data_IF_457127296647
#
_entry.id   IF_457127296647
#
_cell.length_a   1.000
_cell.length_b   1.000
_cell.length_c   1.000
_cell.angle_alpha   90.00
_cell.angle_beta   90.00
_cell.angle_gamma   90.00
#
_symmetry.space_group_name_H-M   'P 1'
#
loop_
_entity.id
_entity.type
_entity.pdbx_description
1 polymer ?
#
# COMPACT_ATOMS: atom_id res chain seq x y z
N UNK A 1 10.03 -7.11 -63.35
CA UNK A 1 8.54 -7.92 -64.02
C UNK A 1 7.80 -8.10 -63.24
N UNK A 2 6.56 -7.63 -62.95
CA UNK A 2 6.41 -6.72 -63.99
C UNK A 2 4.71 -5.55 -63.64
N UNK A 3 4.73 -4.46 -63.54
CA UNK A 3 3.77 -3.61 -64.39
C UNK A 3 2.47 -3.79 -63.41
N UNK A 4 2.19 -2.62 -62.69
CA UNK A 4 1.17 -1.25 -63.92
C UNK A 4 0.04 -2.19 -64.28
N UNK A 5 -1.05 -1.26 -63.88
CA UNK A 5 -1.95 -0.06 -64.73
C UNK A 5 -2.68 0.13 -63.96
N UNK A 6 -3.32 1.74 -64.56
CA UNK A 6 -3.60 2.68 -64.30
C UNK A 6 -5.29 3.42 -64.84
N UNK A 7 -5.60 4.27 -64.25
CA UNK A 7 -6.68 4.92 -65.49
C UNK A 7 -8.05 4.53 -64.14
N UNK A 8 -9.28 5.23 -64.45
CA UNK A 8 -9.25 6.91 -64.95
C UNK A 8 -10.50 7.76 -64.69
N UNK A 9 -10.89 9.08 -64.84
CA UNK A 9 -11.49 10.16 -65.06
C UNK A 9 -12.81 9.60 -65.20
N UNK A 10 -13.92 10.42 -64.60
CA UNK A 10 -14.62 11.08 -65.33
C UNK A 10 -15.54 11.78 -65.29
N UNK A 11 -16.18 13.30 -64.69
CA UNK A 11 -17.07 13.79 -64.50
C UNK A 11 -18.28 14.33 -65.06
N UNK A 12 -18.79 14.61 -64.27
CA UNK A 12 -20.23 15.32 -65.33
C UNK A 12 -21.08 16.51 -63.86
N UNK A 13 -21.04 17.03 -64.57
CA UNK A 13 -21.58 18.67 -64.27
C UNK A 13 -22.79 19.05 -65.29
N UNK A 14 -23.90 19.77 -65.13
CA UNK A 14 -24.93 19.91 -65.92
C UNK A 14 -26.38 19.79 -65.57
N UNK A 15 -27.78 19.98 -65.66
CA UNK A 15 -28.04 21.41 -65.81
C UNK A 15 -29.04 21.49 -64.70
N UNK A 16 -29.44 22.86 -64.86
CA UNK A 16 -30.18 23.83 -64.21
C UNK A 16 -31.74 23.66 -65.15
N UNK A 17 -32.84 23.31 -64.14
CA UNK A 17 -34.24 24.54 -64.92
C UNK A 17 -35.29 24.46 -63.69
N UNK A 18 -35.69 26.14 -63.29
CA UNK A 18 -36.63 26.52 -63.17
C UNK A 18 -38.34 26.39 -63.42
N UNK A 19 -39.21 26.59 -62.41
CA UNK A 19 -40.31 27.54 -62.82
C UNK A 19 -41.15 27.15 -61.68
N UNK A 20 -42.03 28.49 -61.25
CA UNK A 20 -42.49 29.40 -61.82
C UNK A 20 -43.78 29.75 -60.70
N UNK A 21 -44.45 30.88 -60.24
CA UNK A 21 -45.33 31.37 -59.82
C UNK A 21 -46.47 30.44 -58.81
N UNK A 22 -47.28 30.27 -57.92
CA UNK A 22 -47.22 31.88 -57.06
C UNK A 22 -49.05 32.05 -56.71
N UNK A 23 -49.41 32.21 -55.21
CA UNK A 23 -50.51 32.95 -55.01
C UNK A 23 -50.41 33.27 -53.48
N UNK A 24 -50.15 34.52 -52.49
CA UNK A 24 -50.91 35.37 -51.93
C UNK A 24 -51.29 34.62 -50.46
N UNK A 25 -50.83 35.12 -49.94
CA UNK A 25 -51.33 35.70 -48.34
C UNK A 25 -51.79 34.67 -47.35
N UNK A 26 -51.23 34.59 -45.75
CA UNK A 26 -51.55 35.19 -44.87
C UNK A 26 -50.62 35.58 -43.62
N UNK A 27 -50.35 36.48 -42.99
CA UNK A 27 -49.36 36.63 -41.98
C UNK A 27 -50.08 36.48 -40.85
N UNK A 28 -49.65 35.71 -40.12
CA UNK A 28 -49.26 35.98 -38.48
C UNK A 28 -47.32 35.86 -37.52
N UNK A 29 -47.46 37.00 -36.96
CA UNK A 29 -46.86 37.74 -35.99
C UNK A 29 -44.96 36.38 -35.71
N UNK A 30 -44.27 37.02 -35.56
CA UNK A 30 -43.50 37.09 -34.36
C UNK A 30 -42.97 36.09 -33.67
N UNK A 31 -41.97 34.84 -34.11
CA UNK A 31 -41.59 34.21 -33.47
C UNK A 31 -40.09 34.34 -33.40
N UNK A 32 -39.17 34.88 -32.74
CA UNK A 32 -38.00 35.06 -33.03
C UNK A 32 -37.17 33.28 -32.66
N UNK A 33 -37.07 32.79 -33.69
CA UNK A 33 -36.05 31.19 -33.44
C UNK A 33 -34.65 31.91 -33.73
N UNK A 34 -34.18 32.01 -32.63
CA UNK A 34 -32.90 32.57 -32.38
C UNK A 34 -32.07 31.29 -32.82
N UNK A 35 -31.44 30.59 -33.39
CA UNK A 35 -30.85 29.56 -33.88
C UNK A 35 -29.48 30.11 -33.07
N UNK A 36 -29.46 29.68 -31.65
CA UNK A 36 -28.19 29.31 -30.60
C UNK A 36 -27.59 28.64 -31.12
N UNK A 37 -26.24 28.82 -31.94
CA UNK A 37 -25.78 28.25 -31.94
C UNK A 37 -24.90 27.51 -30.63
N UNK A 38 -25.46 26.56 -29.97
CA UNK A 38 -24.97 26.25 -28.42
C UNK A 38 -23.51 26.05 -28.77
N UNK A 39 -22.51 27.10 -28.99
CA UNK A 39 -21.07 27.24 -28.59
C UNK A 39 -21.12 26.88 -26.70
N UNK A 40 -21.02 25.52 -26.96
CA UNK A 40 -20.99 25.14 -25.49
C UNK A 40 -19.43 25.26 -24.77
N UNK A 41 -19.14 26.01 -24.27
CA UNK A 41 -18.01 26.82 -23.56
C UNK A 41 -17.65 25.52 -23.26
N UNK A 42 -16.73 25.03 -24.05
CA UNK A 42 -15.78 23.92 -23.54
C UNK A 42 -14.65 24.01 -22.51
N UNK A 43 -14.07 25.77 -22.37
CA UNK A 43 -13.73 26.55 -21.26
C UNK A 43 -14.44 25.92 -20.13
N UNK A 44 -15.83 25.76 -20.13
CA UNK A 44 -16.36 25.99 -18.27
C UNK A 44 -16.16 24.42 -17.96
N UNK A 45 -15.26 23.48 -18.57
CA UNK A 45 -15.02 22.20 -17.86
C UNK A 45 -14.22 22.28 -16.36
N UNK A 46 -13.47 23.60 -16.55
CA UNK A 46 -12.24 23.92 -15.55
C UNK A 46 -12.75 24.76 -14.88
N UNK A 47 -13.57 24.49 -13.54
CA UNK A 47 -13.66 25.37 -12.48
C UNK A 47 -12.28 26.03 -11.83
N UNK A 48 -11.92 27.54 -12.89
CA UNK A 48 -10.22 27.50 -11.78
C UNK A 48 -10.94 28.42 -10.29
N UNK A 49 -10.32 28.20 -9.19
CA UNK A 49 -10.61 28.73 -8.03
C UNK A 49 -9.95 30.05 -8.13
N UNK A 50 -10.85 31.14 -8.13
CA UNK A 50 -9.92 32.71 -8.39
C UNK A 50 -8.89 32.82 -6.79
N UNK A 51 -7.41 33.56 -6.99
CA UNK A 51 -6.86 33.40 -5.97
C UNK A 51 -7.44 34.32 -5.02
N UNK A 52 -8.22 35.38 -5.26
CA UNK A 52 -9.12 35.84 -4.18
C UNK A 52 -9.92 34.89 -3.30
N UNK A 53 -10.32 34.10 -4.26
CA UNK A 53 -10.97 33.38 -2.87
C UNK A 53 -10.32 32.58 -2.32
N UNK A 54 -9.07 32.25 -2.59
CA UNK A 54 -8.53 30.58 -1.51
C UNK A 54 -7.44 31.36 -1.15
N UNK A 55 -6.56 32.77 -1.03
CA UNK A 55 -5.77 32.81 -0.79
C UNK A 55 -6.16 33.10 1.06
N UNK A 56 -7.22 33.55 1.50
CA UNK A 56 -6.99 33.36 2.79
C UNK A 56 -7.34 32.17 3.40
N UNK A 57 -6.90 31.06 2.67
CA UNK A 57 -7.64 29.61 3.23
C UNK A 57 -6.05 29.24 3.71
N UNK A 58 -6.22 27.91 4.70
CA UNK A 58 -5.00 27.18 5.06
C UNK A 58 -5.18 26.34 3.65
N UNK A 59 -3.33 25.94 3.23
CA UNK A 59 -3.14 25.27 2.63
C UNK A 59 -3.52 24.19 2.12
N UNK A 60 -4.12 23.61 3.47
CA UNK A 60 -5.16 22.16 3.48
C UNK A 60 -6.49 22.36 3.08
N UNK A 61 -7.24 23.73 3.13
CA UNK A 61 -8.59 24.21 2.76
C UNK A 61 -8.52 24.60 1.26
N UNK A 62 -7.11 24.97 0.80
CA UNK A 62 -7.01 25.06 -0.85
C UNK A 62 -7.26 23.79 -1.30
N UNK A 63 -6.57 22.75 -1.01
CA UNK A 63 -6.23 21.43 -1.37
C UNK A 63 -7.44 21.12 -1.70
N UNK A 64 -8.79 21.00 -0.49
CA UNK A 64 -9.30 20.54 -0.45
C UNK A 64 -10.33 21.11 -1.52
N UNK A 65 -10.62 22.79 -1.44
CA UNK A 65 -11.39 23.11 -2.09
C UNK A 65 -10.93 22.86 -3.78
N UNK A 66 -9.87 22.83 -3.94
CA UNK A 66 -9.56 22.78 -5.56
C UNK A 66 -10.08 20.64 -5.97
N UNK A 67 -10.08 20.41 -5.01
CA UNK A 67 -10.06 18.71 -5.22
C UNK A 67 -11.80 18.64 -5.30
N UNK A 68 -12.48 19.16 -4.71
CA UNK A 68 -14.15 19.25 -4.06
C UNK A 68 -14.34 19.87 -5.81
N UNK A 69 -13.83 20.78 -6.66
CA UNK A 69 -14.18 20.97 -7.96
C UNK A 69 -13.33 20.93 -9.12
N UNK A 70 -13.10 19.27 -8.85
CA UNK A 70 -12.48 18.31 -10.14
C UNK A 70 -13.86 17.56 -10.68
N UNK A 71 -13.95 17.73 -11.80
CA UNK A 71 -15.19 17.17 -12.31
C UNK A 71 -14.35 15.90 -13.23
N UNK A 72 -13.82 14.50 -12.74
CA UNK A 72 -13.44 13.69 -13.61
C UNK A 72 -14.21 13.07 -14.58
N UNK A 73 -13.56 12.70 -15.77
CA UNK A 73 -14.13 12.06 -16.81
C UNK A 73 -14.11 10.64 -16.86
N UNK A 74 -15.17 9.93 -16.85
CA UNK A 74 -14.88 8.28 -17.26
C UNK A 74 -14.21 7.91 -18.31
N UNK A 75 -12.86 7.04 -18.61
CA UNK A 75 -12.24 6.78 -19.92
C UNK A 75 -11.67 5.52 -20.03
N UNK A 76 -11.48 4.97 -20.99
CA UNK A 76 -10.66 3.63 -21.15
C UNK A 76 -9.35 3.84 -21.36
N UNK A 77 -8.66 3.81 -19.82
CA UNK A 77 -6.98 3.55 -19.73
C UNK A 77 -6.16 2.73 -21.25
N UNK A 78 -6.78 1.91 -21.32
CA UNK A 78 -6.26 1.07 -22.51
C UNK A 78 -6.31 2.16 -24.09
N UNK A 79 -7.28 2.44 -24.19
CA UNK A 79 -7.22 3.01 -25.50
C UNK A 79 -6.76 4.71 -25.79
N UNK A 80 -7.58 5.28 -24.59
CA UNK A 80 -7.89 6.75 -24.15
C UNK A 80 -6.46 7.38 -23.87
N UNK A 81 -5.61 6.65 -22.59
CA UNK A 81 -4.96 7.09 -22.02
C UNK A 81 -3.76 6.61 -22.40
N UNK A 82 -3.66 5.11 -23.53
CA UNK A 82 -2.25 4.81 -24.12
C UNK A 82 -1.39 3.85 -23.05
N UNK A 83 -2.25 3.24 -21.89
CA UNK A 83 -1.94 2.01 -21.44
C UNK A 83 -0.78 0.78 -21.59
N UNK A 84 -0.63 1.07 -23.26
CA UNK A 84 -0.22 0.10 -23.80
C UNK A 84 1.67 0.81 -23.73
N UNK A 85 1.54 2.10 -23.41
CA UNK A 85 2.71 2.91 -22.92
C UNK A 85 2.80 2.65 -21.26
N UNK A 86 4.06 2.79 -21.23
CA UNK A 86 4.67 2.67 -19.67
C UNK A 86 3.83 3.52 -18.50
N UNK A 87 2.98 3.58 -17.64
CA UNK A 87 2.42 4.01 -16.75
C UNK A 87 2.36 3.86 -15.45
N UNK A 88 2.18 4.84 -14.17
CA UNK A 88 2.96 4.76 -12.93
C UNK A 88 1.76 4.22 -12.45
N UNK A 89 1.73 3.71 -10.94
CA UNK A 89 0.88 3.41 -9.99
C UNK A 89 1.30 3.76 -8.70
N UNK A 90 0.96 4.43 -7.68
CA UNK A 90 1.34 4.62 -6.77
C UNK A 90 0.85 3.61 -5.76
N UNK A 91 1.60 2.87 -5.44
CA UNK A 91 1.89 1.96 -4.06
C UNK A 91 1.16 2.00 -3.45
N UNK A 92 1.51 3.42 -2.01
CA UNK A 92 0.68 3.83 -1.07
C UNK A 92 -0.82 4.18 -1.39
N UNK A 93 -1.21 4.48 -2.69
CA UNK A 93 -2.65 4.37 -2.94
C UNK A 93 -3.26 3.28 -3.46
N UNK A 94 -2.46 2.41 -3.59
CA UNK A 94 -3.28 0.65 -3.82
C UNK A 94 -3.25 0.05 -2.55
N UNK A 95 -2.17 0.45 -1.87
CA UNK A 95 -2.20 -0.13 -0.45
C UNK A 95 -3.75 0.15 0.20
N UNK A 96 -3.47 1.54 0.19
CA UNK A 96 -5.12 2.44 1.10
C UNK A 96 -6.34 2.27 0.65
N UNK A 97 -5.84 2.08 -0.64
CA UNK A 97 -7.45 1.91 -1.36
C UNK A 97 -8.14 0.49 -0.90
N UNK A 98 -7.38 -0.37 -1.20
CA UNK A 98 -7.34 -1.96 -0.50
C UNK A 98 -8.26 -2.26 0.65
N UNK A 99 -7.65 -1.35 1.56
CA UNK A 99 -7.95 -1.03 2.87
C UNK A 99 -9.03 -0.88 3.13
N UNK A 100 -9.25 0.67 2.73
CA UNK A 100 -10.84 0.94 2.56
C UNK A 100 -12.21 0.19 1.88
N UNK A 101 -11.56 -0.34 0.65
CA UNK A 101 -12.40 -1.28 0.03
C UNK A 101 -12.93 -2.83 0.35
N UNK A 102 -12.04 -3.71 1.43
CA UNK A 102 -11.94 -4.37 2.02
C UNK A 102 -12.79 -4.55 3.15
N UNK A 103 -12.70 -3.11 4.02
CA UNK A 103 -13.44 -3.10 5.36
C UNK A 103 -12.24 -3.70 6.10
N UNK A 104 -11.40 -4.28 6.06
CA UNK A 104 -9.96 -4.71 6.76
C UNK A 104 -9.69 -3.56 7.45
N UNK A 105 -10.32 -2.89 8.63
CA UNK A 105 -10.07 -1.36 9.54
C UNK A 105 -9.41 -1.41 10.47
N UNK A 106 -8.35 -2.68 10.59
CA UNK A 106 -7.44 -2.98 11.66
C UNK A 106 -6.31 -4.26 11.64
N UNK A 107 -5.31 -4.09 11.50
CA UNK A 107 -4.13 -4.89 11.51
C UNK A 107 -3.92 -5.72 12.76
N UNK A 108 -5.08 -5.25 13.77
CA UNK A 108 -4.28 -5.44 15.91
C UNK A 108 -4.27 -6.64 15.69
N UNK A 109 -5.18 -7.27 15.04
CA UNK A 109 -5.52 -8.88 15.52
C UNK A 109 -5.72 -10.11 14.69
N UNK A 110 -5.75 -9.71 13.14
CA UNK A 110 -5.90 -10.83 12.28
C UNK A 110 -5.32 -9.78 10.81
N UNK A 111 -3.62 -9.59 10.71
CA UNK A 111 -3.23 -8.87 10.06
C UNK A 111 -2.83 -10.23 9.10
N UNK A 112 -3.56 -10.06 7.65
CA UNK A 112 -2.69 -10.83 6.74
C UNK A 112 -2.15 -10.92 5.56
N UNK A 113 -0.80 -10.23 5.85
CA UNK A 113 -0.23 -9.08 4.76
C UNK A 113 -0.14 -10.40 2.97
N UNK A 114 -0.04 -11.78 3.55
CA UNK A 114 -0.20 -12.47 2.02
C UNK A 114 -1.92 -12.10 1.28
N UNK A 115 -2.91 -11.89 1.91
CA UNK A 115 -4.21 -11.29 1.50
C UNK A 115 -4.15 -10.35 0.75
N UNK A 116 -3.40 -9.47 1.40
CA UNK A 116 -3.30 -8.00 0.72
C UNK A 116 -1.99 -7.87 -0.45
N UNK A 117 -0.82 -8.59 -0.06
CA UNK A 117 -0.54 -9.18 -0.95
C UNK A 117 -1.24 -9.09 -2.72
N UNK A 118 -1.91 -10.68 -2.12
CA UNK A 118 -2.32 -11.39 -3.59
C UNK A 118 -3.84 -10.60 -4.26
N UNK A 119 -4.48 -9.18 -3.11
CA UNK A 119 -5.44 -8.30 -3.68
C UNK A 119 -4.76 -7.48 -4.60
N UNK A 120 -3.37 -6.77 -4.22
CA UNK A 120 -2.24 -6.66 -5.20
C UNK A 120 -2.32 -7.07 -6.44
N UNK A 121 -1.75 -8.12 -6.49
CA UNK A 121 -1.17 -9.09 -7.53
C UNK A 121 -2.10 -9.10 -8.44
N UNK A 122 -4.06 -9.25 -8.16
CA UNK A 122 -5.23 -9.75 -8.67
C UNK A 122 -5.05 -8.11 -9.46
N UNK A 123 -5.14 -7.14 -8.84
CA UNK A 123 -5.16 -5.85 -9.25
C UNK A 123 -4.20 -5.78 -10.86
N UNK A 124 -2.98 -5.35 -9.90
CA UNK A 124 -2.04 -5.73 -11.28
C UNK A 124 -1.94 -6.75 -12.52
N UNK A 125 -2.09 -8.06 -11.91
CA UNK A 125 -2.51 -8.67 -13.18
C UNK A 125 -3.23 -8.41 -13.87
N UNK A 126 -4.66 -8.10 -13.70
CA UNK A 126 -6.11 -7.59 -14.01
C UNK A 126 -5.37 -6.50 -15.29
N UNK A 127 -5.08 -5.69 -14.65
CA UNK A 127 -4.18 -4.32 -15.56
C UNK A 127 -3.33 -5.18 -16.63
N UNK A 128 -2.18 -5.82 -16.39
CA UNK A 128 -1.26 -6.23 -17.28
C UNK A 128 -2.14 -7.23 -18.25
N UNK A 129 -3.45 -8.30 -18.17
CA UNK A 129 -4.23 -8.92 -18.90
C UNK A 129 -4.98 -7.81 -19.90
N UNK A 130 -5.36 -6.56 -19.54
CA UNK A 130 -5.87 -5.39 -20.88
C UNK A 130 -4.43 -5.40 -21.38
N UNK A 131 -3.69 -5.12 -21.54
CA UNK A 131 -2.31 -5.12 -22.27
C UNK A 131 -1.94 -3.82 -21.46
N UNK A 132 -1.83 -3.89 -20.18
CA UNK A 132 -1.23 -2.67 -19.14
C UNK A 132 0.26 -2.71 -19.40
N UNK A 133 1.25 -1.65 -18.92
CA UNK A 133 2.36 -1.55 -18.71
C UNK A 133 2.96 -0.47 -17.63
N UNK A 134 3.37 -1.16 -16.58
CA UNK A 134 3.47 -0.46 -15.30
C UNK A 134 4.38 -0.36 -14.89
N UNK A 135 5.06 0.82 -13.72
CA UNK A 135 5.77 0.58 -13.01
C UNK A 135 5.19 1.17 -11.37
N UNK A 136 5.45 0.40 -10.31
CA UNK A 136 4.99 0.77 -9.19
C UNK A 136 5.99 1.98 -8.38
N UNK A 137 5.30 3.16 -8.14
CA UNK A 137 6.17 4.06 -7.53
C UNK A 137 5.69 4.04 -5.85
N UNK A 138 6.65 3.94 -5.36
CA UNK A 138 6.70 4.21 -3.87
C UNK A 138 7.05 5.53 -3.59
N UNK A 139 6.87 6.54 -2.54
CA UNK A 139 7.51 7.61 -1.67
C UNK A 139 7.87 7.43 -0.08
N UNK A 140 8.29 7.49 0.13
CA UNK A 140 9.11 7.17 1.74
C UNK A 140 7.94 8.36 2.61
N UNK A 141 8.28 9.24 1.94
CA UNK A 141 7.13 10.53 3.44
C UNK A 141 5.57 10.25 3.08
N UNK A 142 4.97 8.73 3.03
CA UNK A 142 4.12 8.52 3.45
C UNK A 142 4.07 7.59 4.84
N UNK A 143 5.46 7.52 5.07
CA UNK A 143 5.97 6.82 6.77
C UNK A 143 4.91 7.81 7.71
N UNK A 144 5.26 8.81 7.88
CA UNK A 144 4.26 9.36 8.68
C UNK A 144 2.59 9.45 8.89
N UNK A 145 2.06 9.55 7.05
CA UNK A 145 0.95 9.95 7.09
C UNK A 145 0.21 8.41 7.18
N UNK A 146 0.68 7.25 6.63
CA UNK A 146 0.54 5.78 7.33
C UNK A 146 0.79 5.66 8.79
N UNK A 147 1.42 6.04 9.82
CA UNK A 147 1.54 5.76 11.19
C UNK A 147 0.28 6.57 11.63
N UNK A 148 0.19 7.91 11.27
CA UNK A 148 -1.26 8.48 12.13
C UNK A 148 -2.20 7.78 11.41
N UNK A 149 -2.55 7.67 10.53
CA UNK A 149 -3.66 6.72 10.29
C UNK A 149 -4.28 5.39 10.52
N UNK A 150 -3.03 4.57 10.45
CA UNK A 150 -3.31 3.22 10.35
C UNK A 150 -2.37 2.57 11.06
N UNK A 151 -1.27 3.40 12.08
CA UNK A 151 -0.25 2.85 13.11
C UNK A 151 0.68 1.98 12.20
N UNK A 152 2.04 1.77 12.70
CA UNK A 152 2.60 1.01 11.73
C UNK A 152 2.62 -0.11 11.16
N UNK A 153 1.34 -0.56 11.22
CA UNK A 153 1.17 -2.07 10.92
C UNK A 153 0.72 -1.56 9.05
N UNK A 154 0.65 -0.40 8.80
CA UNK A 154 0.60 -0.29 6.97
C UNK A 154 2.02 0.13 6.48
N UNK A 155 2.75 0.76 7.26
CA UNK A 155 4.11 1.02 6.90
C UNK A 155 4.86 -0.01 7.16
N UNK A 156 5.01 -1.40 8.09
CA UNK A 156 4.91 -2.96 8.18
C UNK A 156 4.58 -3.94 6.49
N UNK A 157 3.67 -3.43 5.99
CA UNK A 157 2.81 -4.34 5.34
C UNK A 157 2.91 -3.18 3.95
N UNK A 158 3.58 -2.20 3.66
CA UNK A 158 4.81 -1.34 2.48
C UNK A 158 6.12 -2.05 2.31
N UNK A 159 6.31 -2.10 3.45
CA UNK A 159 7.86 -2.47 3.39
C UNK A 159 7.84 -4.19 3.07
N UNK A 160 7.29 -4.80 3.83
CA UNK A 160 7.20 -6.36 3.27
C UNK A 160 6.87 -6.34 1.75
N UNK A 161 5.90 -5.72 1.54
CA UNK A 161 5.05 -5.51 -0.06
C UNK A 161 6.32 -4.97 -1.12
N UNK A 162 7.08 -4.07 -0.70
CA UNK A 162 8.44 -3.28 -1.64
C UNK A 162 9.29 -4.66 -1.76
N UNK A 163 9.54 -5.78 -0.94
CA UNK A 163 10.20 -7.06 -0.87
C UNK A 163 9.68 -7.85 -1.52
N UNK A 164 8.50 -7.99 -1.54
CA UNK A 164 7.91 -8.90 -2.63
C UNK A 164 7.59 -8.20 -4.15
N UNK A 165 7.87 -7.25 -4.40
CA UNK A 165 8.05 -6.71 -5.82
C UNK A 165 9.43 -6.86 -5.81
N UNK A 166 10.62 -6.72 -5.18
CA UNK A 166 11.67 -7.11 -5.40
C UNK A 166 12.19 -8.96 -5.84
N UNK A 167 11.31 -9.28 -5.01
CA UNK A 167 11.69 -10.99 -4.76
C UNK A 167 11.08 -11.74 -5.82
N UNK A 168 9.95 -11.10 -6.58
CA UNK A 168 8.79 -11.74 -8.00
C UNK A 168 9.48 -10.87 -9.03
N UNK A 169 10.18 -10.03 -9.67
CA UNK A 169 11.16 -8.77 -10.60
C UNK A 169 9.78 -8.08 -10.92
N UNK A 170 9.12 -7.67 -9.79
CA UNK A 170 7.85 -6.70 -10.40
C UNK A 170 8.57 -5.45 -10.43
N UNK A 171 8.49 -4.59 -11.69
CA UNK A 171 9.30 -3.35 -11.59
C UNK A 171 8.79 -2.12 -10.96
N UNK A 172 9.52 -1.32 -10.36
CA UNK A 172 9.15 -0.51 -8.99
C UNK A 172 10.44 0.42 -9.02
N UNK A 173 9.84 1.90 -8.24
CA UNK A 173 11.10 2.75 -7.73
C UNK A 173 10.58 3.23 -6.65
N UNK A 174 11.37 3.61 -6.06
CA UNK A 174 11.59 4.31 -4.40
C UNK A 174 12.00 5.63 -4.65
N UNK A 175 10.92 6.23 -4.14
CA UNK A 175 11.69 7.96 -3.69
C UNK A 175 11.29 8.90 -2.97
N UNK A 176 12.03 9.43 -2.00
CA UNK A 176 11.96 9.97 -0.50
C UNK A 176 9.90 10.79 -0.67
N UNK A 177 10.02 11.64 -1.47
CA UNK A 177 8.74 12.11 -1.85
C UNK A 177 8.44 12.85 -3.09
N UNK A 178 7.51 13.10 -3.14
CA UNK A 178 6.81 13.40 -4.98
C UNK A 178 7.26 14.99 -5.34
N UNK A 179 7.90 15.55 -4.14
CA UNK A 179 8.41 16.77 -4.69
C UNK A 179 9.98 17.01 -4.67
N UNK A 180 10.74 16.24 -4.88
CA UNK A 180 12.39 15.66 -4.56
C UNK A 180 12.53 15.92 -6.07
N UNK A 181 13.49 16.45 -6.46
CA UNK A 181 14.38 16.16 -7.94
C UNK A 181 14.37 15.48 -8.43
N UNK A 182 14.64 13.72 -7.70
CA UNK A 182 15.16 12.84 -8.17
C UNK A 182 13.61 12.12 -8.82
N UNK A 183 12.65 12.43 -8.09
CA UNK A 183 11.59 12.02 -9.02
C UNK A 183 10.95 12.92 -9.74
N UNK A 184 11.48 14.32 -9.64
CA UNK A 184 11.28 15.05 -11.23
C UNK A 184 12.05 14.64 -12.40
N UNK A 185 12.66 13.97 -12.49
CA UNK A 185 13.92 13.59 -13.16
C UNK A 185 13.51 12.32 -13.81
N UNK A 186 13.16 11.42 -12.55
CA UNK A 186 12.44 10.05 -13.41
C UNK A 186 11.16 9.86 -13.95
N UNK A 187 9.84 11.33 -13.29
CA UNK A 187 9.22 11.71 -14.45
C UNK A 187 9.67 12.01 -16.06
N UNK A 188 10.38 12.89 -15.92
CA UNK A 188 10.74 13.83 -17.45
C UNK A 188 11.82 12.36 -18.42
N UNK A 189 12.17 11.70 -17.65
CA UNK A 189 12.97 10.44 -18.23
C UNK A 189 12.12 9.75 -18.80
N UNK A 190 10.88 9.06 -18.39
CA UNK A 190 10.03 7.95 -18.22
C UNK A 190 8.89 8.60 -19.08
N UNK A 191 8.37 9.69 -18.94
CA UNK A 191 7.43 10.39 -19.98
C UNK A 191 6.19 9.43 -19.55
N UNK A 192 5.70 8.81 -18.18
CA UNK A 192 4.36 8.17 -18.41
C UNK A 192 3.12 8.28 -19.15
N UNK A 193 2.17 7.78 -19.38
CA UNK A 193 1.32 8.19 -20.18
C UNK A 193 0.24 8.70 -19.22
N UNK A 194 0.34 8.30 -18.04
CA UNK A 194 -0.74 8.73 -16.62
C UNK A 194 -0.30 8.64 -15.49
N UNK A 195 -1.10 8.89 -14.55
CA UNK A 195 -0.58 8.14 -13.17
C UNK A 195 -1.62 7.55 -12.45
N UNK A 196 -1.78 6.48 -12.12
CA UNK A 196 -3.00 5.99 -11.27
C UNK A 196 -2.77 5.66 -9.62
N UNK A 197 -3.37 6.52 -9.36
CA UNK A 197 -3.58 6.69 -7.68
C UNK A 197 -4.95 7.41 -7.15
N UNK A 198 -4.90 7.00 -5.39
CA UNK A 198 -6.54 7.03 -4.84
C UNK A 198 -6.49 8.61 -4.85
N UNK A 199 -7.74 8.93 -4.94
CA UNK A 199 -8.43 10.39 -4.84
C UNK A 199 -9.34 10.42 -3.36
N UNK A 200 -9.21 9.59 -2.42
CA UNK A 200 -9.99 10.15 -1.62
C UNK A 200 -8.93 10.69 -0.17
N UNK A 201 -9.49 11.32 0.42
CA UNK A 201 -8.83 11.40 2.04
C UNK A 201 -9.12 10.69 2.86
N UNK A 202 -7.94 9.98 3.52
CA UNK A 202 -8.10 9.26 4.74
C UNK A 202 -8.63 9.34 5.29
N UNK A 203 -9.35 10.53 5.75
CA UNK A 203 -11.00 11.07 6.99
C UNK A 203 -11.83 10.09 6.60
N UNK A 204 -11.86 9.72 5.71
CA UNK A 204 -12.96 8.31 6.03
C UNK A 204 -12.74 7.09 6.12
N UNK A 205 -11.49 6.94 6.80
CA UNK A 205 -11.20 5.59 7.40
C UNK A 205 -10.78 5.59 9.30
N UNK A 206 -10.72 6.76 9.68
CA UNK A 206 -10.59 7.33 11.23
C UNK A 206 -11.87 7.45 11.20
N UNK A 207 -12.86 6.70 12.18
CA UNK A 207 -14.55 7.27 12.10
C UNK A 207 -14.06 8.21 12.95
N UNK A 208 -15.54 9.01 13.17
CA UNK A 208 -15.83 10.11 13.74
C UNK A 208 -15.52 10.51 15.24
N UNK A 209 -14.09 9.69 15.81
CA UNK A 209 -13.47 9.94 16.59
C UNK A 209 -13.40 11.55 17.25
N UNK A 210 -14.04 12.09 17.65
CA UNK A 210 -14.61 14.04 17.73
C UNK A 210 -12.91 14.12 18.60
N UNK A 211 -12.14 13.86 18.98
CA UNK A 211 -11.06 13.54 19.61
C UNK A 211 -10.30 15.03 18.23
N UNK A 212 -10.01 15.99 19.40
CA UNK A 212 -8.85 16.97 18.67
C UNK A 212 -8.06 17.06 17.89
N UNK A 213 -8.13 16.94 16.36
CA UNK A 213 -7.35 16.26 15.70
C UNK A 213 -5.99 17.46 15.32
N UNK A 214 -4.72 16.81 15.85
CA UNK A 214 -3.70 17.69 16.01
C UNK A 214 -3.19 18.64 14.54
N UNK A 215 -2.61 20.03 14.01
CA UNK A 215 -2.56 20.35 13.10
C UNK A 215 -1.95 19.79 11.83
N UNK A 216 -0.80 18.96 12.83
CA UNK A 216 0.02 18.30 11.79
C UNK A 216 -0.58 16.98 11.40
N UNK A 217 -1.73 16.15 11.89
CA UNK A 217 -2.90 15.18 11.36
C UNK A 217 -3.43 15.38 10.28
N UNK A 218 -4.09 16.81 10.37
CA UNK A 218 -4.71 17.21 9.17
C UNK A 218 -4.10 17.18 8.37
N UNK A 219 -2.59 17.68 8.30
CA UNK A 219 -1.33 18.07 7.11
C UNK A 219 -1.61 16.84 6.28
N UNK A 220 -1.27 15.58 7.37
CA UNK A 220 -0.90 14.47 6.96
C UNK A 220 -2.24 13.95 5.45
N UNK A 221 -3.23 14.40 5.96
CA UNK A 221 -4.85 13.62 5.36
C UNK A 221 -4.85 14.00 4.17
N UNK A 222 -3.87 15.31 3.92
CA UNK A 222 -3.79 15.57 2.11
C UNK A 222 -3.34 15.47 1.31
N UNK A 223 -2.11 14.25 1.77
CA UNK A 223 -0.94 13.85 1.08
C UNK A 223 -1.54 13.19 -0.31
N UNK A 224 -2.46 12.19 -0.48
CA UNK A 224 -2.54 11.88 -1.75
C UNK A 224 -3.54 13.05 -2.49
N UNK A 225 -4.24 13.62 -2.11
CA UNK A 225 -4.51 14.99 -3.13
C UNK A 225 -3.30 15.96 -3.21
N UNK A 226 -2.36 15.97 -2.78
CA UNK A 226 -0.73 16.83 -2.89
C UNK A 226 -0.09 16.23 -3.80
N UNK A 227 -0.50 14.84 -4.19
CA UNK A 227 0.58 13.64 -5.14
C UNK A 227 -0.06 13.97 -6.47
N UNK A 228 -1.24 13.49 -6.16
CA UNK A 228 -2.23 13.93 -6.86
C UNK A 228 -2.24 15.32 -8.25
N UNK A 229 -1.87 16.41 -7.24
CA UNK A 229 -1.45 17.82 -7.64
C UNK A 229 -0.57 18.20 -8.00
N UNK A 230 0.39 17.41 -7.48
CA UNK A 230 1.87 17.38 -8.21
C UNK A 230 1.96 16.73 -9.32
N UNK A 231 1.51 15.54 -9.74
CA UNK A 231 1.02 14.50 -10.57
C UNK A 231 0.72 15.92 -11.98
N UNK A 232 -0.29 16.49 -11.96
CA UNK A 232 -0.72 17.09 -12.84
C UNK A 232 0.11 18.44 -13.23
N UNK A 233 1.09 18.67 -12.47
CA UNK A 233 2.16 19.55 -12.95
C UNK A 233 3.21 19.29 -13.64
N UNK A 234 3.27 17.98 -14.14
CA UNK A 234 4.00 17.05 -15.26
C UNK A 234 3.13 17.44 -16.31
N UNK A 235 2.15 17.50 -16.81
CA UNK A 235 1.24 18.19 -17.98
C UNK A 235 0.68 16.13 -18.48
N UNK A 236 0.57 15.87 -17.55
CA UNK A 236 0.06 14.10 -17.72
C UNK A 236 -1.16 14.08 -16.90
N UNK A 237 -2.15 12.96 -17.36
CA UNK A 237 -3.21 12.51 -16.94
C UNK A 237 -3.08 12.01 -15.33
N UNK A 238 -4.32 11.96 -14.74
CA UNK A 238 -3.98 11.30 -13.57
C UNK A 238 -5.40 10.36 -13.16
N UNK A 239 -5.35 9.14 -13.71
CA UNK A 239 -5.97 8.37 -13.11
C UNK A 239 -7.00 7.88 -11.78
N UNK A 240 -8.03 7.63 -11.58
CA UNK A 240 -8.63 7.47 -10.04
C UNK A 240 -8.59 5.63 -10.11
N UNK A 241 -8.01 5.67 -8.81
CA UNK A 241 -7.79 3.62 -8.02
C UNK A 241 -9.26 3.82 -8.27
N UNK A 242 -10.12 4.72 -7.37
CA UNK A 242 -11.84 4.72 -6.93
C UNK A 242 -12.33 4.69 -7.98
N UNK A 243 -12.97 3.68 -8.65
CA UNK A 243 -14.34 3.39 -9.51
C UNK A 243 -13.35 2.86 -11.10
N UNK A 244 -12.62 2.35 -10.97
CA UNK A 244 -11.72 1.25 -11.97
C UNK A 244 -12.32 -0.02 -12.07
N UNK A 245 -12.95 0.15 -13.17
CA UNK A 245 -13.74 -0.87 -13.38
C UNK A 245 -12.90 -2.21 -14.51
N UNK A 246 -13.14 -3.44 -15.12
CA UNK A 246 -12.99 -3.61 -16.19
C UNK A 246 -14.33 -4.25 -16.48
N UNK A 247 -14.48 -3.97 -18.27
CA UNK A 247 -15.29 -3.96 -19.29
C UNK A 247 -14.83 -4.89 -20.12
N UNK A 248 -14.69 -6.34 -19.74
CA UNK A 248 -14.09 -7.24 -20.76
C UNK A 248 -12.46 -7.30 -21.03
N UNK A 249 -12.10 -6.33 -22.32
CA UNK A 249 -10.84 -5.86 -22.18
C UNK A 249 -9.98 -4.65 -22.12
N UNK A 250 -11.20 -3.61 -21.60
CA UNK A 250 -11.12 -2.27 -21.05
C UNK A 250 -11.03 -2.35 -20.02
N UNK A 251 -10.68 -1.27 -19.69
CA UNK A 251 -10.44 -0.43 -18.06
C UNK A 251 -10.54 0.50 -17.90
N UNK A 252 -11.62 0.98 -17.46
CA UNK A 252 -12.57 1.77 -17.17
C UNK A 252 -12.17 2.63 -15.80
N UNK A 253 -11.44 4.14 -16.01
CA UNK A 253 -11.76 5.00 -14.84
C UNK A 253 -11.81 6.37 -14.87
N UNK A 254 -12.25 7.00 -13.89
CA UNK A 254 -12.01 8.35 -13.99
C UNK A 254 -11.18 9.13 -13.87
N UNK A 255 -10.86 10.53 -14.75
CA UNK A 255 -9.51 10.86 -14.99
C UNK A 255 -9.58 12.17 -14.86
N UNK A 256 -8.45 12.71 -14.27
CA UNK A 256 -8.64 14.28 -13.78
C UNK A 256 -7.24 15.17 -15.46
N UNK A 257 -7.65 15.61 -15.96
CA UNK A 257 -6.62 15.91 -16.86
C UNK A 257 -6.01 17.27 -16.02
N UNK A 258 -4.67 17.45 -17.22
CA UNK A 258 -3.58 18.07 -16.56
C UNK A 258 -3.85 19.45 -16.42
N UNK A 259 -4.53 20.04 -16.68
CA UNK A 259 -5.23 21.51 -17.11
C UNK A 259 -5.82 21.90 -15.85
N UNK A 260 -6.16 20.89 -14.62
CA UNK A 260 -6.72 21.30 -13.43
C UNK A 260 -5.67 21.84 -12.91
N UNK A 261 -4.29 21.30 -13.07
CA UNK A 261 -3.30 21.96 -12.35
C UNK A 261 -3.30 23.22 -11.86
N UNK A 262 -3.00 23.92 -10.54
CA UNK A 262 -3.42 24.80 -9.90
C UNK A 262 -1.39 24.75 -9.00
N UNK A 263 -0.89 25.92 -9.74
CA UNK A 263 0.47 26.14 -9.26
C UNK A 263 0.44 26.99 -8.16
N UNK A 264 -0.14 27.72 -7.81
CA UNK A 264 -0.05 28.36 -6.28
C UNK A 264 -0.88 27.51 -5.14
N UNK A 265 -1.78 26.72 -5.54
CA UNK A 265 -1.95 25.58 -4.74
C UNK A 265 -0.92 25.20 -4.30
N UNK A 266 -0.42 24.24 -5.32
CA UNK A 266 1.21 23.28 -5.34
C UNK A 266 2.33 23.58 -3.90
N UNK A 267 2.40 24.94 -4.86
CA UNK A 267 3.14 25.86 -3.97
C UNK A 267 2.84 25.92 -2.83
N UNK A 268 2.17 25.98 -2.29
CA UNK A 268 1.75 26.31 -0.55
C UNK A 268 1.24 25.18 0.25
N UNK A 269 1.00 24.25 -0.56
CA UNK A 269 0.49 22.50 -0.17
C UNK A 269 1.86 22.15 0.20
N UNK A 270 2.95 22.51 -0.73
CA UNK A 270 4.23 21.93 -0.66
C UNK A 270 5.28 22.91 0.60
N UNK A 271 4.74 23.74 0.74
CA UNK A 271 5.65 24.28 1.98
C UNK A 271 4.99 24.25 3.48
N UNK A 272 3.78 24.07 3.12
CA UNK A 272 2.50 23.14 4.43
C UNK A 272 3.09 21.86 4.89
N UNK A 273 3.66 20.84 3.45
CA UNK A 273 4.28 20.04 4.03
C UNK A 273 5.49 19.67 4.27
N UNK A 274 6.32 20.43 3.87
CA UNK A 274 7.70 20.96 4.59
C UNK A 274 8.58 19.93 5.74
N UNK A 275 7.99 19.99 6.62
CA UNK A 275 7.87 19.12 7.67
C UNK A 275 8.19 17.79 7.65
N UNK A 276 6.79 17.55 6.65
CA UNK A 276 6.71 15.63 6.57
C UNK A 276 7.81 15.54 5.65
N UNK A 277 8.14 16.26 4.57
CA UNK A 277 9.28 16.13 3.43
C UNK A 277 10.76 16.56 4.17
N UNK A 278 10.74 16.86 5.04
CA UNK A 278 12.64 16.83 5.72
C UNK A 278 13.06 15.79 6.08
N UNK A 279 14.22 15.77 6.42
CA UNK A 279 14.85 14.69 5.98
C UNK A 279 15.06 14.15 7.93
N UNK A 280 14.47 13.07 8.24
CA UNK A 280 15.08 12.51 9.17
C UNK A 280 16.35 11.66 9.22
N UNK A 281 17.18 11.68 10.18
CA UNK A 281 18.12 11.00 10.08
C UNK A 281 18.05 9.33 10.24
N UNK A 282 18.18 8.61 9.39
CA UNK A 282 18.04 7.12 9.25
C UNK A 282 19.35 6.16 9.76
N UNK A 283 18.83 5.21 10.75
CA UNK A 283 19.72 4.63 11.22
C UNK A 283 20.45 3.54 9.98
N UNK A 284 21.78 3.75 10.11
CA UNK A 284 22.50 2.98 9.10
C UNK A 284 22.20 1.26 8.55
N UNK A 285 21.38 1.46 7.69
CA UNK A 285 21.38 -0.06 7.01
C UNK A 285 22.81 -0.92 7.10
N UNK A 286 23.99 -0.51 7.03
CA UNK A 286 24.97 -1.58 6.51
C UNK A 286 25.20 -2.29 7.44
N UNK A 287 25.05 -2.45 8.71
CA UNK A 287 25.21 -3.75 9.53
C UNK A 287 24.27 -4.86 9.21
N UNK A 288 23.19 -4.98 8.40
CA UNK A 288 22.20 -5.54 8.08
C UNK A 288 22.93 -6.95 7.45
N UNK A 289 23.15 -6.54 6.54
CA UNK A 289 23.63 -7.43 5.63
C UNK A 289 24.49 -8.53 6.38
N UNK A 290 25.61 -7.38 7.24
CA UNK A 290 26.85 -8.63 7.42
C UNK A 290 26.47 -9.25 9.04
N UNK A 291 25.14 -9.10 9.41
CA UNK A 291 24.45 -9.73 10.49
C UNK A 291 23.98 -10.65 10.02
N UNK A 292 23.07 -10.77 8.90
CA UNK A 292 22.09 -11.45 8.07
C UNK A 292 22.99 -13.06 7.91
N UNK A 293 24.58 -12.20 6.87
CA UNK A 293 25.47 -13.51 6.82
C UNK A 293 25.91 -13.97 7.78
N UNK A 294 26.06 -13.53 8.82
CA UNK A 294 26.89 -13.88 10.66
C UNK A 294 25.37 -15.13 11.11
N UNK A 295 24.46 -15.13 10.98
CA UNK A 295 23.42 -15.75 10.98
C UNK A 295 23.46 -17.21 10.47
N UNK A 296 23.20 -16.97 8.77
CA UNK A 296 22.98 -17.59 7.78
C UNK A 296 23.86 -18.76 8.12
N UNK A 297 25.61 -18.18 8.48
CA UNK A 297 26.57 -19.52 8.63
C UNK A 297 26.25 -20.39 10.19
N UNK A 298 25.71 -19.40 11.03
CA UNK A 298 25.36 -20.30 12.38
C UNK A 298 23.73 -21.43 11.96
N UNK A 299 22.68 -20.74 10.82
CA UNK A 299 22.02 -21.44 10.96
C UNK A 299 21.78 -22.60 9.71
N UNK A 300 23.26 -22.58 9.22
CA UNK A 300 23.10 -23.53 8.29
C UNK A 300 23.20 -25.23 8.76
N UNK A 301 21.93 -26.24 8.04
CA UNK A 301 21.75 -27.43 7.97
C UNK A 301 20.59 -27.02 9.43
N UNK A 302 20.01 -26.15 10.03
CA UNK A 302 19.17 -26.15 11.17
C UNK A 302 18.10 -25.24 10.84
N UNK A 303 18.08 -24.61 10.09
CA UNK A 303 16.64 -23.57 9.14
C UNK A 303 17.04 -23.65 7.67
N UNK A 304 15.89 -24.17 7.15
CA UNK A 304 15.86 -23.95 6.04
C UNK A 304 16.14 -22.07 5.04
N UNK A 305 16.46 -22.59 3.76
CA UNK A 305 17.35 -21.26 3.17
C UNK A 305 16.58 -20.60 3.13
N UNK A 306 15.10 -20.63 2.79
CA UNK A 306 14.18 -20.05 2.18
C UNK A 306 13.50 -19.41 3.94
N UNK A 307 13.72 -19.36 5.00
CA UNK A 307 13.06 -18.94 5.80
C UNK A 307 14.38 -18.38 6.22
N UNK A 308 15.53 -18.10 6.38
CA UNK A 308 16.98 -17.17 6.86
C UNK A 308 16.45 -15.75 7.46
N UNK A 309 15.96 -15.36 6.46
CA UNK A 309 15.72 -13.74 6.56
C UNK A 309 14.75 -13.16 7.58
N UNK A 310 13.52 -14.56 7.47
CA UNK A 310 12.24 -14.22 8.41
C UNK A 310 12.62 -14.73 9.49
N UNK A 311 13.83 -15.65 10.21
CA UNK A 311 13.87 -16.76 11.53
C UNK A 311 15.49 -15.36 11.76
N UNK A 312 16.02 -14.26 11.04
CA UNK A 312 16.68 -13.76 11.21
C UNK A 312 15.87 -12.14 12.07
N UNK A 313 14.83 -11.80 11.32
CA UNK A 313 14.19 -10.58 11.90
C UNK A 313 13.93 -11.08 13.59
N UNK A 314 13.25 -12.10 13.19
CA UNK A 314 12.36 -12.54 14.53
C UNK A 314 13.66 -13.24 15.65
N UNK A 315 14.94 -13.37 15.76
CA UNK A 315 15.46 -13.95 16.61
C UNK A 315 15.88 -12.24 16.82
N UNK A 316 16.73 -11.01 16.07
CA UNK A 316 16.63 -10.16 16.58
C UNK A 316 15.46 -9.19 17.32
N UNK A 317 13.85 -9.16 16.64
CA UNK A 317 13.26 -9.19 17.28
C UNK A 317 12.64 -9.80 18.77
N UNK A 318 12.89 -11.14 18.89
CA UNK A 318 12.98 -11.79 20.04
C UNK A 318 14.14 -11.20 20.82
N UNK A 319 15.39 -11.13 20.48
CA UNK A 319 15.98 -10.45 21.71
C UNK A 319 16.10 -9.11 22.05
N UNK A 320 14.93 -8.19 21.22
CA UNK A 320 14.88 -6.88 21.59
C UNK A 320 13.65 -7.39 23.08
N UNK A 321 12.88 -8.00 22.61
CA UNK A 321 11.82 -8.36 23.66
C UNK A 321 11.75 -9.15 24.93
N UNK A 322 13.46 -9.75 24.80
CA UNK A 322 13.50 -10.19 26.08
C UNK A 322 14.70 -9.86 26.94
N UNK A 323 15.21 -8.81 26.26
CA UNK A 323 15.92 -7.54 26.85
C UNK A 323 14.93 -6.85 27.83
N UNK A 324 14.10 -6.38 27.15
CA UNK A 324 12.73 -5.60 27.78
C UNK A 324 12.01 -6.76 29.17
N UNK A 325 11.73 -7.70 29.01
CA UNK A 325 11.48 -8.85 29.82
C UNK A 325 12.25 -8.95 31.00
N UNK A 326 13.69 -8.63 30.13
CA UNK A 326 14.46 -8.75 31.46
C UNK A 326 14.57 -7.54 32.80
N UNK A 327 13.63 -6.28 31.88
CA UNK A 327 13.72 -5.32 32.98
C UNK A 327 12.89 -4.90 33.62
N UNK A 328 11.33 -5.84 33.16
CA UNK A 328 10.07 -6.06 33.69
C UNK A 328 9.91 -6.79 34.68
N UNK A 329 8.51 -6.80 35.73
CA UNK A 329 8.67 -7.48 36.55
C UNK A 329 7.04 -8.80 36.61
N UNK A 330 7.18 -9.32 37.36
CA UNK A 330 6.13 -10.32 37.46
C UNK A 330 5.29 -11.03 36.15
N UNK A 331 4.29 -10.72 35.88
CA UNK A 331 3.54 -11.60 34.66
C UNK A 331 3.98 -10.50 33.55
N UNK A 332 4.13 -9.37 33.80
CA UNK A 332 4.61 -8.83 32.20
C UNK A 332 5.60 -9.96 31.58
N UNK A 333 6.66 -9.58 32.21
CA UNK A 333 8.24 -10.81 31.93
C UNK A 333 7.90 -11.88 31.65
N UNK A 334 6.76 -12.81 32.11
CA UNK A 334 6.36 -13.95 31.49
C UNK A 334 5.70 -13.62 29.98
N UNK A 335 4.71 -12.67 30.11
CA UNK A 335 4.03 -12.43 29.02
C UNK A 335 4.80 -12.17 27.55
N UNK A 336 6.07 -11.42 27.61
CA UNK A 336 6.59 -10.98 26.66
C UNK A 336 7.68 -12.30 26.28
N UNK A 337 7.25 -12.74 27.22
CA UNK A 337 8.66 -14.76 26.77
C UNK A 337 7.50 -15.80 26.23
N UNK A 338 6.25 -15.17 26.60
CA UNK A 338 4.90 -16.16 25.85
C UNK A 338 5.23 -15.89 24.26
N UNK A 339 4.96 -14.38 24.19
CA UNK A 339 4.46 -14.00 22.97
C UNK A 339 5.28 -14.29 21.68
N UNK A 340 6.77 -13.98 22.38
CA UNK A 340 7.97 -14.26 21.32
C UNK A 340 8.14 -16.20 21.09
N UNK A 341 7.93 -16.97 22.43
CA UNK A 341 7.31 -18.26 21.98
C UNK A 341 6.75 -18.68 20.98
N UNK A 342 5.62 -18.08 20.83
CA UNK A 342 4.10 -18.26 20.13
C UNK A 342 4.93 -17.54 18.71
N UNK A 343 5.39 -16.06 18.31
CA UNK A 343 6.00 -16.39 17.05
C UNK A 343 6.62 -16.85 16.55
N UNK A 344 7.84 -17.63 17.18
CA UNK A 344 8.72 -18.47 16.60
C UNK A 344 7.98 -19.53 16.74
N UNK A 345 6.54 -20.20 17.06
CA UNK A 345 6.50 -21.86 16.53
C UNK A 345 5.08 -20.92 15.24
N UNK A 346 4.83 -20.24 15.58
CA UNK A 346 4.09 -19.53 13.66
C UNK A 346 4.77 -19.70 13.02
N UNK A 347 6.27 -19.12 12.82
CA UNK A 347 7.27 -19.19 11.78
C UNK A 347 7.62 -20.34 11.86
N UNK A 348 7.65 -21.61 12.69
CA UNK A 348 8.08 -22.82 12.29
C UNK A 348 6.60 -23.41 11.13
N UNK A 349 5.63 -22.76 11.82
CA UNK A 349 4.66 -23.23 11.07
C UNK A 349 4.43 -22.88 9.88
N UNK A 350 4.55 -21.92 9.77
CA UNK A 350 4.70 -20.60 7.91
C UNK A 350 5.53 -22.03 7.16
N UNK A 351 6.69 -22.15 7.54
CA UNK A 351 7.39 -23.31 6.75
C UNK A 351 6.93 -24.64 6.66
N UNK A 352 6.43 -25.16 7.21
CA UNK A 352 5.72 -26.68 6.95
C UNK A 352 3.89 -26.75 6.72
N UNK A 353 3.15 -25.62 6.99
CA UNK A 353 2.21 -25.48 6.93
C UNK A 353 1.68 -24.80 5.47
N UNK A 354 1.80 -25.71 4.55
CA UNK A 354 0.92 -25.00 3.24
C UNK A 354 0.17 -24.14 3.10
N UNK A 355 -0.05 -22.89 2.71
CA UNK A 355 -1.23 -21.61 2.92
C UNK A 355 -2.31 -22.20 2.40
N UNK A 356 -2.50 -23.04 1.77
CA UNK A 356 -3.89 -23.95 1.78
C UNK A 356 -5.00 -24.54 2.38
N UNK A 357 -3.96 -25.18 3.98
CA UNK A 357 -3.73 -25.66 4.67
C UNK A 357 -4.22 -24.75 6.07
N UNK A 358 -3.74 -23.14 6.12
CA UNK A 358 -3.67 -22.74 7.14
C UNK A 358 -4.81 -22.06 7.63
N UNK A 359 -5.31 -21.36 8.57
CA UNK A 359 -6.18 -21.61 9.19
C UNK A 359 -7.36 -20.31 8.34
N UNK A 360 -8.28 -20.63 8.30
CA UNK A 360 -9.67 -19.63 7.73
C UNK A 360 -10.34 -18.89 8.67
N UNK A 361 -10.15 -19.44 9.55
CA UNK A 361 -11.28 -18.86 11.02
C UNK A 361 -10.23 -18.56 12.16
N UNK A 362 -10.90 -17.51 12.20
CA UNK A 362 -9.90 -16.36 13.46
C UNK A 362 -10.62 -16.48 14.89
N UNK A 363 -9.32 -16.30 16.11
CA UNK A 363 -9.74 -16.98 17.22
C UNK A 363 -10.39 -15.69 17.69
N UNK A 364 -11.63 -15.77 18.57
CA UNK A 364 -12.03 -14.81 19.35
C UNK A 364 -11.04 -14.81 20.90
N UNK A 365 -10.39 -13.47 20.64
CA UNK A 365 -9.37 -13.42 22.15
C UNK A 365 -10.76 -12.70 23.55
N UNK A 366 -11.89 -12.46 23.14
CA UNK A 366 -12.07 -11.58 24.26
C UNK A 366 -12.46 -12.58 25.02
N UNK A 367 -12.78 -13.94 25.19
CA UNK A 367 -12.94 -14.74 26.41
C UNK A 367 -11.62 -14.93 27.05
N UNK A 368 -10.91 -14.08 26.76
CA UNK A 368 -9.31 -14.48 27.48
C UNK A 368 -9.33 -13.67 28.47
N UNK A 369 -9.76 -12.07 28.25
CA UNK A 369 -9.80 -11.17 29.11
C UNK A 369 -8.39 -10.31 29.43
N UNK A 370 -7.65 -10.22 30.22
CA UNK A 370 -7.07 -8.79 29.97
C UNK A 370 -5.59 -9.40 29.46
N UNK A 371 -5.77 -10.18 28.58
CA UNK A 371 -4.77 -10.32 27.36
C UNK A 371 -4.70 -10.31 26.02
N UNK A 372 -5.97 -9.91 25.89
CA UNK A 372 -6.22 -9.15 24.57
C UNK A 372 -5.84 -8.00 24.05
N UNK A 373 -6.07 -7.10 24.76
CA UNK A 373 -5.74 -6.06 24.93
C UNK A 373 -4.14 -5.64 25.19
N UNK A 374 -3.83 -6.42 25.76
CA UNK A 374 -1.77 -6.08 26.05
C UNK A 374 -1.40 -7.00 24.57
N UNK A 375 -1.44 -7.61 24.36
CA UNK A 375 -1.07 -8.63 22.79
C UNK A 375 -1.47 -7.69 21.54
N UNK A 376 -2.48 -7.22 21.57
CA UNK A 376 -3.02 -6.19 20.15
C UNK A 376 -2.40 -4.75 20.63
N UNK A 377 -1.52 -4.15 21.73
CA UNK A 377 -0.49 -3.51 21.93
C UNK A 377 0.74 -3.57 21.47
N UNK A 378 0.87 -4.98 22.26
CA UNK A 378 2.39 -5.29 21.79
C UNK A 378 2.73 -5.31 20.05
N UNK A 379 1.77 -5.67 19.26
CA UNK A 379 1.71 -6.22 18.13
C UNK A 379 1.73 -4.58 17.20
N UNK A 380 1.10 -3.66 18.07
CA UNK A 380 0.88 -2.80 17.31
C UNK A 380 1.78 -1.75 17.53
N UNK A 381 2.57 -1.49 18.89
CA UNK A 381 3.60 -0.90 19.05
C UNK A 381 5.01 -1.49 19.74
N UNK A 382 5.26 -2.73 19.19
CA UNK A 382 6.28 -2.95 18.86
C UNK A 382 6.38 -4.38 17.61
N UNK A 383 5.78 -4.71 17.44
CA UNK A 383 6.14 -5.69 16.55
C UNK A 383 6.36 -4.98 14.66
N UNK A 384 5.17 -4.25 14.90
CA UNK A 384 4.71 -3.78 13.55
C UNK A 384 5.66 -2.84 12.84
N UNK A 385 5.76 -1.86 13.83
CA UNK A 385 7.33 -1.23 13.73
C UNK A 385 8.71 -1.49 14.09
N UNK A 386 8.65 -2.68 14.69
CA UNK A 386 10.32 -3.27 14.33
C UNK A 386 10.52 -4.04 13.26
N UNK A 387 9.11 -4.61 12.53
CA UNK A 387 8.86 -5.23 11.19
C UNK A 387 9.60 -4.36 10.01
N UNK A 388 8.82 -3.09 10.40
CA UNK A 388 8.78 -1.90 9.47
C UNK A 388 10.38 -1.25 9.38
N UNK A 389 11.08 -1.15 10.46
CA UNK A 389 12.26 -0.58 10.52
C UNK A 389 13.06 -1.96 9.83
N UNK A 390 12.85 -2.92 10.26
CA UNK A 390 13.63 -4.15 10.03
C UNK A 390 13.67 -4.68 8.55
N UNK A 391 12.98 -4.33 7.85
CA UNK A 391 12.39 -4.45 6.47
C UNK A 391 12.87 -3.34 5.93
N UNK A 392 12.81 -1.96 6.39
CA UNK A 392 13.39 -0.99 5.72
C UNK A 392 14.38 -0.80 5.40
N UNK A 393 15.39 -1.30 6.41
CA UNK A 393 16.80 -1.39 6.53
C UNK A 393 17.21 -2.17 5.02
N UNK A 394 16.85 -3.71 5.35
CA UNK A 394 16.41 -4.37 3.91
C UNK A 394 16.08 -3.84 2.24
N UNK A 395 15.57 -3.21 2.30
CA UNK A 395 14.74 -1.76 1.49
C UNK A 395 15.78 -1.06 0.99
N UNK A 396 16.70 -0.26 1.87
CA UNK A 396 17.58 0.40 1.31
C UNK A 396 18.84 0.08 0.85
N UNK A 397 19.11 -1.53 0.73
CA UNK A 397 20.31 -1.95 0.26
C UNK A 397 20.38 -1.69 -0.99
N UNK A 398 21.28 -1.63 -1.99
CA UNK A 398 21.53 -1.39 -3.31
C UNK A 398 21.53 -2.85 -3.89
N UNK A 399 22.43 -4.03 -3.05
CA UNK A 399 23.39 -4.98 -4.14
C UNK A 399 22.99 -6.02 -2.58
N UNK A 400 21.39 -6.44 -2.52
CA UNK A 400 21.04 -7.66 -1.97
C UNK A 400 21.75 -8.96 -2.89
N UNK A 401 22.33 -10.14 -2.49
CA UNK A 401 22.73 -11.02 -3.19
C UNK A 401 21.63 -12.30 -3.31
N UNK A 402 21.93 -12.99 -4.81
CA UNK A 402 20.43 -13.75 -4.78
C UNK A 402 20.34 -14.97 -4.04
N UNK A 403 21.34 -14.65 -3.62
CA UNK A 403 20.93 -16.14 -2.55
C UNK A 403 20.41 -15.93 -0.74
N UNK A 404 20.13 -14.57 -0.82
CA UNK A 404 19.37 -14.04 0.05
C UNK A 404 17.74 -13.89 -0.16
N UNK A 405 16.61 -15.06 0.03
CA UNK A 405 15.34 -14.93 0.38
C UNK A 405 14.58 -13.99 0.50
N UNK A 406 14.19 -12.89 -0.17
CA UNK A 406 13.45 -12.18 0.61
C UNK A 406 11.47 -11.82 0.84
N UNK A 407 11.13 -13.45 1.17
CA UNK A 407 9.62 -13.51 0.98
C UNK A 407 9.80 -13.12 2.70
N UNK A 408 8.72 -12.07 2.81
CA UNK A 408 8.54 -11.82 4.25
C UNK A 408 7.23 -11.64 4.63
N UNK A 409 6.35 -11.24 3.52
CA UNK A 409 4.57 -11.49 3.66
C UNK A 409 4.36 -12.74 4.79
N UNK A 410 4.35 -13.55 4.49
CA UNK A 410 3.95 -14.60 5.37
C UNK A 410 4.17 -15.15 6.71
N UNK A 411 5.54 -14.09 7.47
CA UNK A 411 5.48 -14.03 9.10
C UNK A 411 3.94 -12.74 9.25
N UNK A 412 3.80 -12.23 8.58
CA UNK A 412 2.13 -11.54 9.18
C UNK A 412 1.02 -12.58 8.62
N UNK A 413 1.20 -13.47 9.93
CA UNK A 413 -0.15 -14.12 9.46
C UNK A 413 -0.72 -14.40 10.82
N UNK A 414 -1.61 -13.31 11.13
CA UNK A 414 -2.29 -13.14 12.46
C UNK A 414 -3.39 -13.89 13.11
N UNK A 415 -3.97 -14.93 12.11
CA UNK A 415 -5.05 -15.97 11.91
C UNK A 415 -3.70 -17.38 13.06
N UNK A 416 -2.94 -17.82 12.29
CA UNK A 416 -2.01 -18.67 12.52
C UNK A 416 -1.50 -18.17 13.97
N UNK A 417 -0.86 -17.18 14.05
CA UNK A 417 -0.28 -16.34 15.49
C UNK A 417 -1.55 -16.80 16.37
N UNK A 418 -2.97 -16.25 16.08
CA UNK A 418 -4.39 -16.04 17.10
C UNK A 418 -3.97 -17.90 17.76
N UNK A 419 -4.39 -18.59 16.19
CA UNK A 419 -4.67 -19.89 16.75
C UNK A 419 -3.42 -20.98 17.28
N UNK A 420 -2.03 -20.71 17.24
CA UNK A 420 -1.38 -20.80 18.18
C UNK A 420 -1.31 -20.42 19.55
N UNK A 421 -1.32 -19.06 19.28
CA UNK A 421 -1.17 -18.88 21.07
C UNK A 421 -2.73 -19.15 21.70
N UNK A 422 -4.29 -19.98 20.96
CA UNK A 422 -5.26 -20.76 21.49
C UNK A 422 -4.99 -21.62 22.16
N UNK A 423 -4.21 -22.84 21.42
CA UNK A 423 -3.60 -23.57 22.06
C UNK A 423 -3.00 -23.73 23.06
N UNK A 424 -1.95 -22.71 22.79
CA UNK A 424 -1.02 -22.76 23.98
C UNK A 424 -1.62 -22.65 25.28
N UNK A 425 -2.49 -21.58 25.79
CA UNK A 425 -3.07 -21.00 26.20
C UNK A 425 -3.78 -22.49 27.04
N UNK A 426 -5.11 -22.93 26.39
CA UNK A 426 -5.88 -24.16 26.14
C UNK A 426 -5.21 -25.31 27.10
N UNK A 427 -4.11 -25.62 26.55
CA UNK A 427 -2.79 -26.55 27.31
C UNK A 427 -2.35 -26.53 28.31
N UNK A 428 -1.89 -25.38 28.96
CA UNK A 428 -1.31 -25.37 30.28
C UNK A 428 -2.80 -24.70 31.04
N UNK A 429 -3.61 -24.20 30.62
CA UNK A 429 -4.96 -23.96 31.68
C UNK A 429 -6.01 -25.29 31.96
N UNK A 430 -5.83 -26.14 30.79
CA UNK A 430 -6.58 -27.83 31.61
C UNK A 430 -5.53 -28.58 31.47
N UNK A 431 -3.75 -28.33 31.48
CA UNK A 431 -2.83 -29.13 31.93
C UNK A 431 -2.40 -28.40 33.39
N UNK A 432 -3.33 -27.72 33.70
CA UNK A 432 -2.35 -26.49 35.46
C UNK A 432 -0.60 -26.93 35.25
N UNK A 433 0.05 -27.19 34.13
CA UNK A 433 1.29 -27.31 33.72
C UNK A 433 1.94 -26.56 32.67
N UNK A 434 3.01 -25.78 32.35
CA UNK A 434 3.32 -25.85 31.94
C UNK A 434 3.36 -26.17 30.39
N UNK A 435 3.78 -26.12 29.26
CA UNK A 435 3.63 -26.53 27.61
C UNK A 435 4.73 -26.78 26.96
N UNK A 436 4.55 -28.33 27.21
CA UNK A 436 6.13 -29.50 26.41
C UNK A 436 6.05 -29.08 24.94
N UNK A 437 7.15 -29.42 24.56
CA UNK A 437 7.18 -30.05 23.20
C UNK A 437 6.34 -31.01 22.60
N UNK A 438 6.29 -32.32 23.76
CA UNK A 438 5.04 -33.48 23.13
C UNK A 438 3.93 -32.66 23.13
N UNK A 439 3.56 -31.43 23.81
CA UNK A 439 2.01 -31.06 23.34
C UNK A 439 1.82 -30.57 21.61
N UNK A 440 2.71 -30.50 21.21
CA UNK A 440 2.48 -30.34 19.60
C UNK A 440 2.93 -31.74 18.85
N UNK A 441 3.39 -32.76 19.25
CA UNK A 441 4.13 -33.67 18.39
C UNK A 441 4.99 -33.39 17.34
N UNK A 442 6.29 -32.28 18.09
CA UNK A 442 6.75 -32.20 16.62
C UNK A 442 7.67 -32.77 16.70
N UNK A 443 8.40 -33.14 14.88
CA UNK A 443 9.76 -34.23 15.08
C UNK A 443 11.08 -33.55 16.45
N UNK A 444 12.27 -34.44 16.48
CA UNK A 444 13.21 -33.81 16.91
C UNK A 444 13.65 -32.90 16.08
N UNK A 445 13.75 -32.51 15.00
CA UNK A 445 14.46 -31.88 14.45
C UNK A 445 14.24 -30.50 14.76
N UNK A 446 12.48 -30.33 14.72
CA UNK A 446 11.91 -29.12 15.44
C UNK A 446 12.40 -28.36 16.75
N UNK A 447 12.23 -29.38 17.24
CA UNK A 447 12.69 -28.94 18.74
C UNK A 447 13.93 -28.62 18.93
N UNK A 448 15.30 -29.18 18.28
CA UNK A 448 16.29 -28.88 18.02
C UNK A 448 16.14 -27.92 17.29
N UNK A 449 16.35 -27.10 16.24
CA UNK A 449 15.43 -25.86 15.51
C UNK A 449 15.19 -24.84 16.71
N UNK A 450 14.13 -24.95 17.07
CA UNK A 450 13.59 -24.10 18.40
C UNK A 450 14.76 -23.61 19.42
N UNK A 451 15.32 -24.76 19.77
CA UNK A 451 15.85 -24.25 20.95
C UNK A 451 17.43 -23.56 20.11
N UNK A 452 17.53 -23.73 19.21
CA UNK A 452 18.84 -23.14 18.30
C UNK A 452 18.35 -21.52 17.85
N UNK A 453 17.05 -21.21 17.73
CA UNK A 453 16.48 -20.11 17.16
C UNK A 453 16.44 -19.24 18.71
N UNK A 454 15.93 -19.84 19.83
CA UNK A 454 15.40 -19.23 20.96
C UNK A 454 17.39 -18.86 21.34
N UNK A 455 18.33 -19.99 21.13
CA UNK A 455 20.28 -19.42 22.26
C UNK A 455 20.27 -18.04 21.19
N UNK A 456 19.47 -18.03 19.84
CA UNK A 456 20.49 -17.10 19.21
C UNK A 456 19.81 -15.47 19.69
N UNK A 457 18.23 -15.69 20.09
CA UNK A 457 17.13 -14.42 20.59
C UNK A 457 17.94 -14.73 22.29
N UNK A 458 18.14 -15.07 23.18
CA UNK A 458 18.70 -15.92 24.43
C UNK A 458 19.93 -16.40 24.86
N UNK A 459 20.68 -15.86 25.54
CA UNK A 459 21.32 -17.21 26.38
C UNK A 459 21.39 -17.72 27.78
N UNK A 460 20.43 -17.89 27.84
CA UNK A 460 20.25 -18.43 29.27
C UNK A 460 19.30 -19.57 29.93
N UNK A 461 18.17 -19.54 28.69
CA UNK A 461 16.98 -21.01 28.71
C UNK A 461 16.75 -21.16 27.92
N UNK A 462 16.37 -22.60 27.89
CA UNK A 462 15.91 -23.35 26.92
C UNK A 462 14.54 -23.28 26.81
N UNK A 463 13.82 -22.97 25.12
CA UNK A 463 12.75 -22.82 24.27
C UNK A 463 11.39 -23.56 25.37
N UNK A 464 11.81 -24.70 25.14
CA UNK A 464 10.80 -25.54 26.18
C UNK A 464 11.18 -25.73 27.83
N UNK A 465 10.04 -25.71 28.96
CA UNK A 465 8.88 -25.60 28.47
C UNK A 465 8.26 -24.33 28.16
N UNK A 466 6.88 -24.05 28.00
CA UNK A 466 6.42 -22.80 28.03
C UNK A 466 6.11 -22.77 29.24
N UNK A 467 6.47 -21.78 30.12
CA UNK A 467 5.79 -21.13 31.13
C UNK A 467 4.68 -20.20 31.05
N UNK A 468 3.49 -20.92 31.67
CA UNK A 468 2.35 -19.59 31.54
C UNK A 468 1.86 -19.68 33.00
N UNK A 469 2.02 -19.94 34.11
CA UNK A 469 1.85 -20.06 35.02
C UNK A 469 1.80 -18.75 36.00
N UNK A 470 3.16 -18.32 35.26
CA UNK A 470 3.41 -16.99 36.06
C UNK A 470 2.70 -15.41 35.25
N UNK A 471 1.26 -15.75 35.19
CA UNK A 471 0.15 -15.06 34.42
C UNK A 471 -0.67 -14.65 34.75
N UNK A 472 -1.06 -15.63 35.85
CA UNK A 472 -2.25 -15.87 36.75
C UNK A 472 -1.91 -14.77 38.36
#
# INVERSE_FOLDING_TARGET
>A
MAEDDAGGFEDNEFDDEASDAGDDVEVPEEGEEDEAADDFDMDARVGHLSRADIQHMSPQDQLKKWHEMLLPSEVDLISELDATNVFFISAESVIADLLISSGEGSFDEEGQFLRMTFLVEQLLASLQSCGGVFRLIFFDAFKDVFDVTFESSLWAFREAFLNHCRANGMDHAVFRHWYSQEWKDHVTTWRPSFFLLANDQLDSLTGDDEEEEDEDDVRKKGSFQALMLRCLSYRVHVALLRGLQRRGNRVMAFTVEPDCHDSFIDFNVQGALQPLLEEEEEEDAEDFLPELRKFQTRAAGKVKEDAILRCFILCRFAKSMLAEASKASGAMSELLKVVVRIMMIQEMLLRYVPVDKRAFTTVNFNDWGLWSEYISTLLQNKWYPFMAEELGKLNKLSDIPEDVKLESCDIFDGRLYGHVLRFVVAKAVKAKKDVDADAFKLGTYVTEEMDFLWSEAASGDKFWPIKIKGLK
#
